data_IF_651593534847
#
_entry.id   IF_651593534847
#
_cell.length_a   1.000
_cell.length_b   1.000
_cell.length_c   1.000
_cell.angle_alpha   90.00
_cell.angle_beta   90.00
_cell.angle_gamma   90.00
#
_symmetry.space_group_name_H-M   'P 1'
#
loop_
_entity.id
_entity.type
_entity.pdbx_description
1 polymer ?
#
# COMPACT_ATOMS: atom_id res chain seq x y z
N UNK A 1 49.41 11.14 -10.31
CA UNK A 1 48.87 10.17 -9.60
C UNK A 1 47.75 9.54 -10.35
N UNK A 2 48.09 8.53 -10.91
CA UNK A 2 47.51 8.02 -11.66
C UNK A 2 46.46 7.12 -11.10
N UNK A 3 45.02 7.01 -10.99
CA UNK A 3 44.02 6.09 -10.78
C UNK A 3 43.68 4.53 -11.53
N UNK A 4 44.41 4.06 -11.13
CA UNK A 4 44.01 2.97 -11.81
C UNK A 4 42.93 2.33 -11.87
N UNK A 5 42.06 2.85 -12.93
CA UNK A 5 41.30 2.10 -13.36
C UNK A 5 41.26 0.53 -13.96
N UNK A 6 40.82 -0.09 -12.46
CA UNK A 6 40.49 -1.52 -12.36
C UNK A 6 39.27 -1.68 -13.41
N UNK A 7 39.59 -2.16 -14.54
CA UNK A 7 38.16 -3.08 -15.02
C UNK A 7 37.05 -3.85 -14.13
N UNK A 8 36.11 -2.75 -13.33
CA UNK A 8 35.56 -3.70 -12.74
C UNK A 8 34.79 -4.39 -13.61
N UNK A 9 34.82 -5.63 -13.93
CA UNK A 9 34.15 -6.49 -14.52
C UNK A 9 32.80 -6.86 -13.38
N UNK A 10 31.52 -6.14 -14.32
CA UNK A 10 30.16 -6.34 -13.51
C UNK A 10 29.66 -7.99 -13.97
N UNK A 11 30.05 -8.92 -14.45
CA UNK A 11 30.10 -10.16 -14.29
C UNK A 11 30.79 -10.95 -13.72
N UNK A 12 32.02 -11.05 -12.49
CA UNK A 12 32.79 -10.98 -12.02
C UNK A 12 31.80 -12.09 -10.96
N UNK A 13 30.66 -12.16 -10.80
CA UNK A 13 29.93 -12.95 -9.81
C UNK A 13 28.49 -13.60 -10.83
N UNK A 14 28.41 -13.64 -11.84
CA UNK A 14 27.49 -13.99 -12.67
C UNK A 14 27.85 -15.96 -12.62
N UNK A 15 27.16 -16.61 -12.45
CA UNK A 15 27.61 -18.59 -12.91
C UNK A 15 27.97 -18.23 -13.99
N UNK A 16 28.48 -19.77 -14.82
CA UNK A 16 28.82 -19.90 -15.80
C UNK A 16 28.12 -19.88 -16.30
N UNK A 17 26.57 -20.54 -15.76
CA UNK A 17 25.59 -21.04 -17.03
C UNK A 17 24.79 -19.67 -16.96
N UNK A 18 24.88 -18.59 -16.53
CA UNK A 18 23.90 -17.51 -16.83
C UNK A 18 24.31 -16.41 -16.97
N UNK A 19 23.36 -15.43 -17.26
CA UNK A 19 23.56 -13.98 -17.73
C UNK A 19 22.98 -13.08 -16.99
N UNK A 20 23.99 -12.30 -16.81
CA UNK A 20 23.66 -10.54 -16.47
C UNK A 20 22.40 -9.82 -17.13
N UNK A 21 21.24 -9.61 -16.43
CA UNK A 21 20.82 -8.67 -17.39
C UNK A 21 20.98 -6.93 -17.48
N UNK A 22 21.29 -6.95 -18.43
CA UNK A 22 21.46 -5.72 -18.81
C UNK A 22 20.97 -3.94 -19.19
N UNK A 23 19.61 -4.84 -19.81
CA UNK A 23 18.25 -3.86 -20.38
C UNK A 23 17.06 -4.83 -20.36
N UNK A 24 16.01 -4.19 -20.45
CA UNK A 24 15.02 -4.49 -20.87
C UNK A 24 14.29 -3.19 -21.68
N UNK A 25 14.19 -4.18 -22.70
CA UNK A 25 13.96 -3.11 -24.49
C UNK A 25 12.50 -3.67 -24.37
N UNK A 26 11.57 -2.43 -25.08
CA UNK A 26 10.07 -2.72 -25.55
C UNK A 26 9.68 -2.37 -27.08
N UNK A 27 9.68 -3.26 -27.77
CA UNK A 27 9.35 -2.47 -28.87
C UNK A 27 7.89 -2.95 -29.51
N UNK A 28 7.16 -1.58 -29.30
CA UNK A 28 5.50 -1.83 -29.55
C UNK A 28 4.80 -1.11 -31.00
N UNK A 29 4.51 -2.33 -31.68
CA UNK A 29 3.92 -2.08 -32.88
C UNK A 29 5.27 -1.94 -33.79
N UNK A 30 6.45 -2.71 -33.80
CA UNK A 30 7.35 -1.99 -34.34
C UNK A 30 7.79 -0.77 -34.20
N UNK A 31 7.82 -0.05 -32.94
CA UNK A 31 8.49 1.36 -32.45
C UNK A 31 8.95 0.70 -31.26
N UNK A 32 10.53 1.23 -30.68
CA UNK A 32 10.97 1.66 -29.68
C UNK A 32 10.49 2.28 -28.57
N UNK A 33 9.68 1.43 -28.01
CA UNK A 33 9.13 2.77 -26.60
C UNK A 33 9.63 2.21 -25.33
N UNK A 34 10.53 2.43 -25.08
CA UNK A 34 10.99 2.55 -23.28
C UNK A 34 10.54 3.60 -22.43
N UNK A 35 9.27 3.28 -22.20
CA UNK A 35 8.69 3.97 -21.10
C UNK A 35 9.33 3.48 -19.63
N UNK A 36 9.06 4.52 -18.68
CA UNK A 36 8.79 3.83 -17.43
C UNK A 36 7.18 2.72 -16.58
N UNK A 37 6.83 3.51 -17.17
CA UNK A 37 5.17 2.76 -17.15
C UNK A 37 5.63 1.18 -17.36
N UNK A 38 6.04 0.77 -18.39
CA UNK A 38 6.57 -0.33 -18.92
C UNK A 38 7.79 -1.50 -17.97
N UNK A 39 8.63 -0.55 -17.93
CA UNK A 39 9.54 -1.12 -16.97
C UNK A 39 9.22 -1.63 -15.88
N UNK A 40 8.55 -1.03 -14.92
CA UNK A 40 8.06 -1.07 -13.47
C UNK A 40 6.70 -2.43 -13.76
N UNK A 41 6.33 -2.36 -15.15
CA UNK A 41 5.55 -4.02 -14.88
C UNK A 41 6.99 -5.08 -15.03
N UNK A 42 7.72 -4.95 -15.26
CA UNK A 42 8.79 -6.13 -15.40
C UNK A 42 8.84 -6.60 -14.00
N UNK A 43 9.01 -8.24 -13.75
CA UNK A 43 9.47 -9.19 -12.97
C UNK A 43 10.76 -8.65 -12.53
N UNK A 44 12.12 -8.51 -13.29
CA UNK A 44 13.09 -8.16 -13.35
C UNK A 44 13.72 -6.60 -13.74
N UNK A 45 14.21 -5.90 -13.28
CA UNK A 45 15.17 -4.91 -13.69
C UNK A 45 16.37 -5.10 -13.62
N UNK A 46 17.02 -4.36 -14.57
CA UNK A 46 18.53 -4.19 -14.65
C UNK A 46 19.04 -3.58 -13.11
N UNK A 47 20.33 -4.35 -12.77
CA UNK A 47 21.16 -3.55 -11.44
C UNK A 47 20.84 -2.03 -11.81
N UNK A 48 20.93 -1.17 -10.63
CA UNK A 48 21.19 0.41 -10.98
C UNK A 48 22.11 0.55 -11.44
N UNK A 49 21.70 1.84 -12.13
CA UNK A 49 23.05 2.72 -13.26
C UNK A 49 22.79 4.00 -12.87
N UNK A 50 24.28 4.82 -12.43
CA UNK A 50 24.04 6.29 -12.83
C UNK A 50 25.61 6.36 -13.65
N UNK A 51 24.80 7.12 -14.63
CA UNK A 51 26.08 7.55 -15.96
C UNK A 51 26.33 6.55 -17.05
N UNK A 52 25.84 5.31 -17.02
CA UNK A 52 26.35 4.47 -17.43
C UNK A 52 27.25 3.53 -16.83
N UNK A 53 27.39 3.62 -15.25
CA UNK A 53 27.97 2.69 -14.29
C UNK A 53 27.32 2.33 -13.35
N UNK A 54 27.52 0.98 -13.57
CA UNK A 54 26.70 0.28 -12.29
C UNK A 54 27.64 0.31 -10.85
N UNK A 55 27.51 1.44 -10.17
CA UNK A 55 27.60 1.49 -8.79
C UNK A 55 27.68 0.52 -7.71
N UNK A 56 26.72 0.55 -7.10
CA UNK A 56 26.03 -0.75 -6.98
C UNK A 56 26.08 -2.39 -7.00
N UNK A 57 26.66 -2.66 -8.21
CA UNK A 57 27.13 -3.97 -8.79
C UNK A 57 28.28 -4.15 -8.31
N UNK A 58 29.08 -2.84 -8.90
CA UNK A 58 30.27 -3.23 -8.48
C UNK A 58 31.16 -2.93 -7.27
N UNK A 59 29.94 -2.25 -6.26
CA UNK A 59 30.46 -2.65 -4.80
C UNK A 59 29.92 -3.95 -4.11
N UNK A 60 29.09 -3.91 -4.84
CA UNK A 60 28.87 -6.07 -4.51
C UNK A 60 29.88 -6.76 -4.93
N UNK A 61 30.25 -6.80 -6.24
CA UNK A 61 31.63 -7.25 -6.69
C UNK A 61 32.88 -7.27 -6.47
N UNK A 62 32.95 -6.51 -5.53
CA UNK A 62 34.30 -5.99 -4.26
C UNK A 62 34.14 -6.91 -3.33
N UNK A 63 33.01 -6.98 -2.89
CA UNK A 63 32.56 -8.06 -1.27
C UNK A 63 33.16 -8.99 -1.83
N UNK A 64 34.02 -9.74 -0.67
CA UNK A 64 34.21 -11.02 -0.84
C UNK A 64 32.83 -12.12 -0.51
N UNK A 65 32.22 -12.87 -1.20
CA UNK A 65 31.14 -14.13 -0.89
C UNK A 65 31.89 -14.52 0.56
N UNK A 66 33.02 -14.96 0.79
CA UNK A 66 32.63 -15.68 2.19
C UNK A 66 34.17 -15.14 2.59
N UNK A 67 34.10 -14.15 3.56
CA UNK A 67 35.44 -13.67 4.26
C UNK A 67 35.64 -14.28 5.47
N UNK A 68 35.24 -15.19 5.87
CA UNK A 68 35.01 -16.80 7.05
C UNK A 68 36.11 -17.48 6.84
N UNK A 69 35.68 -18.16 5.48
CA UNK A 69 36.09 -19.04 5.14
C UNK A 69 37.80 -18.12 4.45
N UNK A 70 37.58 -17.22 3.98
CA UNK A 70 38.88 -17.13 2.95
C UNK A 70 39.89 -16.20 4.27
N UNK A 71 39.49 -15.99 5.37
CA UNK A 71 40.55 -15.80 6.83
C UNK A 71 41.15 -16.90 7.29
N UNK A 72 40.03 -18.04 7.39
CA UNK A 72 40.58 -19.30 7.75
C UNK A 72 41.59 -20.51 7.10
N UNK A 73 41.09 -19.49 5.40
CA UNK A 73 41.90 -20.37 4.25
C UNK A 73 43.80 -20.02 4.21
N UNK A 74 43.91 -18.70 5.08
CA UNK A 74 45.30 -18.16 5.24
C UNK A 74 45.88 -19.35 6.19
N UNK A 75 45.24 -19.55 7.03
CA UNK A 75 46.28 -20.49 7.86
C UNK A 75 45.67 -22.25 7.57
N UNK A 76 45.22 -22.86 6.47
CA UNK A 76 45.12 -23.85 5.93
C UNK A 76 46.28 -24.46 5.34
N UNK A 77 47.00 -25.75 5.91
CA UNK A 77 47.94 -25.72 5.22
C UNK A 77 49.39 -24.92 6.20
N UNK A 78 49.51 -24.19 6.78
CA UNK A 78 50.02 -23.51 7.23
C UNK A 78 50.26 -23.04 8.83
N UNK A 79 50.32 -24.42 9.90
CA UNK A 79 50.20 -24.44 11.07
C UNK A 79 51.14 -23.33 11.68
N UNK A 80 52.47 -23.33 11.61
CA UNK A 80 53.47 -22.21 12.04
C UNK A 80 52.99 -20.84 12.21
N UNK A 81 51.99 -20.65 11.10
CA UNK A 81 51.70 -19.42 10.99
C UNK A 81 50.64 -18.43 11.54
N UNK A 82 49.96 -19.63 12.39
CA UNK A 82 48.82 -19.43 13.11
C UNK A 82 49.34 -19.31 14.16
N UNK A 83 50.18 -20.42 14.81
CA UNK A 83 50.59 -20.65 15.95
C UNK A 83 51.77 -19.28 16.52
N UNK A 84 52.53 -18.97 15.33
CA UNK A 84 53.40 -17.31 15.59
C UNK A 84 52.29 -16.20 15.57
N UNK A 85 50.91 -16.36 15.08
CA UNK A 85 49.97 -15.08 15.35
C UNK A 85 49.21 -15.50 16.61
N UNK A 86 48.87 -16.47 16.94
CA UNK A 86 48.40 -17.37 18.41
C UNK A 86 49.04 -17.04 19.87
N UNK A 87 50.58 -16.73 19.40
CA UNK A 87 51.62 -16.68 20.78
C UNK A 87 51.35 -14.71 20.74
N UNK A 88 51.09 -14.24 19.67
CA UNK A 88 50.96 -12.67 19.94
C UNK A 88 50.03 -12.77 19.96
N UNK A 89 48.69 -12.89 19.73
CA UNK A 89 47.47 -12.63 19.99
C UNK A 89 46.58 -14.12 20.83
N UNK A 90 46.81 -14.93 21.80
CA UNK A 90 46.04 -15.56 21.86
C UNK A 90 45.38 -15.89 20.99
N UNK A 91 44.92 -17.43 21.22
CA UNK A 91 43.99 -18.07 19.80
C UNK A 91 42.49 -17.32 20.07
N UNK A 92 41.77 -16.92 20.89
CA UNK A 92 40.62 -15.63 20.97
C UNK A 92 40.62 -14.86 20.38
N UNK A 93 41.75 -14.19 20.52
CA UNK A 93 41.85 -13.17 19.44
C UNK A 93 42.23 -13.05 18.21
N UNK A 94 43.15 -14.27 18.08
CA UNK A 94 42.65 -14.54 16.63
C UNK A 94 41.42 -14.99 15.56
N UNK A 95 40.73 -15.78 16.31
CA UNK A 95 39.32 -15.80 16.10
C UNK A 95 37.92 -14.53 15.81
N UNK A 96 38.28 -13.38 17.18
CA UNK A 96 38.28 -11.96 17.44
C UNK A 96 38.59 -11.16 15.87
N UNK A 97 39.86 -11.68 15.32
CA UNK A 97 40.10 -10.68 14.22
C UNK A 97 39.55 -11.23 12.72
N UNK A 98 39.11 -12.41 12.58
CA UNK A 98 38.51 -12.89 11.80
C UNK A 98 37.51 -12.45 11.75
N UNK A 99 36.68 -11.93 12.93
CA UNK A 99 35.26 -11.53 12.94
C UNK A 99 35.34 -9.60 13.21
N UNK A 100 36.29 -9.06 13.16
CA UNK A 100 36.84 -7.95 13.07
C UNK A 100 35.99 -7.33 11.82
N UNK A 101 35.79 -5.62 12.41
CA UNK A 101 35.40 -4.78 11.03
C UNK A 101 35.94 -4.98 9.55
N UNK A 102 37.56 -4.63 9.99
CA UNK A 102 38.48 -5.07 8.95
C UNK A 102 38.43 -6.59 8.11
N UNK A 103 37.90 -7.65 8.63
CA UNK A 103 37.55 -8.96 7.97
C UNK A 103 36.59 -9.45 7.13
N UNK A 104 35.58 -9.24 8.15
CA UNK A 104 33.87 -9.03 8.05
C UNK A 104 32.83 -7.56 7.86
N UNK A 105 33.10 -7.01 8.39
CA UNK A 105 32.16 -5.84 8.84
C UNK A 105 32.74 -5.36 7.27
N UNK A 106 33.72 -4.91 6.75
CA UNK A 106 33.82 -3.87 5.19
C UNK A 106 33.14 -4.94 4.20
N UNK A 107 33.36 -6.28 4.12
CA UNK A 107 32.71 -6.93 3.27
C UNK A 107 31.32 -7.32 3.26
N UNK A 108 30.65 -7.19 4.97
CA UNK A 108 29.06 -7.27 4.45
C UNK A 108 28.36 -5.80 4.55
N UNK A 109 29.36 -4.97 4.99
CA UNK A 109 29.27 -3.13 4.39
C UNK A 109 28.87 -3.20 2.87
N UNK A 110 29.88 -3.40 1.93
CA UNK A 110 30.36 -3.68 0.89
C UNK A 110 28.79 -4.47 -0.04
N UNK A 111 28.84 -5.50 0.66
CA UNK A 111 26.95 -6.10 0.02
C UNK A 111 25.86 -5.91 0.64
N UNK A 112 26.01 -4.82 1.65
CA UNK A 112 24.68 -3.95 2.33
C UNK A 112 24.51 -2.90 1.17
N UNK A 113 25.44 -2.20 0.73
CA UNK A 113 25.44 -1.10 0.39
C UNK A 113 24.99 -1.22 -1.77
N UNK A 114 25.95 -2.68 -1.80
CA UNK A 114 25.80 -3.01 -3.17
C UNK A 114 24.66 -3.46 -3.46
N UNK A 115 24.78 -3.87 -5.05
CA UNK A 115 23.33 -4.50 -5.00
C UNK A 115 23.43 -6.22 -5.92
N UNK A 116 23.46 -7.41 -6.21
CA UNK A 116 23.40 -8.95 -6.36
C UNK A 116 23.14 -8.30 -7.67
N UNK A 117 23.96 -9.49 -8.78
CA UNK A 117 23.47 -9.11 -9.99
C UNK A 117 22.33 -10.02 -10.32
N UNK A 118 21.50 -9.00 -11.52
CA UNK A 118 20.28 -9.58 -11.95
C UNK A 118 20.43 -10.52 -12.55
N UNK A 119 20.03 -11.50 -12.76
CA UNK A 119 20.09 -12.89 -13.48
C UNK A 119 19.19 -12.79 -14.51
N UNK A 120 19.40 -13.49 -15.56
CA UNK A 120 18.14 -13.52 -16.54
C UNK A 120 17.73 -15.20 -16.46
N UNK A 121 16.50 -15.22 -16.02
CA UNK A 121 15.80 -16.46 -15.92
C UNK A 121 14.25 -16.70 -16.67
N UNK A 122 13.90 -17.76 -17.18
CA UNK A 122 12.97 -17.97 -18.22
C UNK A 122 11.81 -17.60 -17.40
N UNK A 123 11.35 -18.11 -16.06
CA UNK A 123 10.54 -17.82 -15.49
C UNK A 123 10.07 -16.15 -14.84
N UNK A 124 10.86 -15.44 -15.03
CA UNK A 124 10.82 -13.75 -14.51
C UNK A 124 10.23 -13.30 -16.40
N UNK A 125 10.81 -13.65 -17.51
CA UNK A 125 10.46 -13.26 -18.19
C UNK A 125 8.89 -13.57 -18.24
N UNK A 126 8.28 -14.83 -18.38
CA UNK A 126 6.90 -15.52 -18.90
C UNK A 126 6.10 -14.83 -18.19
N UNK A 127 6.48 -14.10 -16.42
CA UNK A 127 5.84 -13.29 -15.76
C UNK A 127 5.87 -11.95 -16.01
N UNK A 128 6.81 -11.78 -16.96
CA UNK A 128 6.30 -10.26 -17.48
C UNK A 128 5.88 -9.92 -18.77
N UNK A 129 6.00 -11.11 -19.59
CA UNK A 129 4.90 -10.91 -20.57
C UNK A 129 3.80 -11.29 -20.15
N UNK A 130 3.44 -11.95 -18.99
CA UNK A 130 2.34 -12.07 -18.31
C UNK A 130 1.01 -10.51 -17.90
N UNK A 131 2.25 -9.81 -17.35
CA UNK A 131 2.42 -8.52 -17.21
C UNK A 131 1.91 -7.78 -17.76
N UNK A 132 2.52 -7.47 -19.34
CA UNK A 132 2.24 -7.00 -20.53
C UNK A 132 1.13 -7.22 -20.59
N UNK A 133 0.71 -8.25 -20.92
CA UNK A 133 -0.92 -9.20 -21.76
C UNK A 133 -1.52 -8.31 -20.76
N UNK A 134 -1.14 -8.20 -19.48
CA UNK A 134 -2.64 -7.70 -18.77
C UNK A 134 -2.56 -6.02 -18.71
N UNK A 135 -1.41 -5.84 -18.96
CA UNK A 135 -1.45 -3.98 -19.14
C UNK A 135 -1.93 -3.92 -20.14
N UNK A 136 -1.67 -4.26 -21.53
CA UNK A 136 -2.62 -4.08 -22.87
C UNK A 136 -4.15 -4.60 -23.06
N UNK A 137 -4.49 -5.64 -22.34
CA UNK A 137 -5.92 -5.81 -21.98
C UNK A 137 -6.92 -4.91 -21.19
N UNK A 138 -6.21 -4.24 -20.19
CA UNK A 138 -6.73 -3.34 -19.66
C UNK A 138 -7.09 -2.00 -19.91
N UNK A 139 -6.31 -1.66 -21.23
CA UNK A 139 -6.47 -0.83 -22.15
C UNK A 139 -7.24 -1.11 -23.57
N UNK A 140 -8.05 -1.94 -23.29
CA UNK A 140 -8.97 -2.60 -24.45
C UNK A 140 -8.10 -3.05 -25.74
N UNK A 141 -6.76 -3.62 -25.93
CA UNK A 141 -6.00 -4.36 -26.56
C UNK A 141 -6.42 -6.26 -26.50
N UNK A 142 -7.44 -6.69 -26.36
CA UNK A 142 -7.98 -7.84 -26.22
C UNK A 142 -6.77 -8.91 -26.82
N UNK A 143 -6.38 -8.27 -28.30
CA UNK A 143 -6.25 -9.77 -28.89
C UNK A 143 -4.29 -9.19 -29.06
N UNK A 144 -3.86 -8.43 -27.96
CA UNK A 144 -2.64 -8.31 -28.22
C UNK A 144 -2.26 -9.56 -27.76
N UNK A 145 -0.95 -9.77 -28.75
CA UNK A 145 0.27 -10.53 -28.61
C UNK A 145 2.01 -9.95 -28.23
N UNK A 146 2.14 -10.59 -27.04
CA UNK A 146 3.73 -10.36 -26.34
C UNK A 146 4.79 -11.78 -26.47
N UNK A 147 5.43 -11.42 -27.07
CA UNK A 147 7.06 -12.53 -27.45
C UNK A 147 8.22 -11.44 -26.77
N UNK A 148 8.80 -12.56 -26.02
CA UNK A 148 10.01 -12.06 -25.77
C UNK A 148 11.45 -12.56 -26.27
N UNK A 149 12.29 -11.96 -26.75
CA UNK A 149 13.52 -12.97 -26.81
C UNK A 149 14.46 -12.16 -25.97
N UNK A 150 15.96 -13.48 -25.53
CA UNK A 150 17.11 -12.94 -25.14
C UNK A 150 18.23 -12.62 -26.16
N UNK A 151 18.72 -11.47 -25.60
CA UNK A 151 19.83 -10.73 -26.91
C UNK A 151 21.24 -10.96 -26.47
N UNK A 152 22.02 -11.54 -26.64
CA UNK A 152 23.19 -11.96 -25.80
C UNK A 152 23.84 -11.18 -26.37
N UNK A 153 24.70 -9.97 -25.15
CA UNK A 153 25.61 -8.73 -25.77
C UNK A 153 26.97 -9.33 -24.94
N UNK A 154 27.38 -9.84 -25.61
CA UNK A 154 29.29 -10.65 -24.93
C UNK A 154 29.15 -12.05 -23.57
N UNK A 155 29.92 -12.50 -23.22
CA UNK A 155 30.09 -13.23 -22.36
C UNK A 155 29.98 -12.91 -21.00
N UNK A 156 28.79 -13.90 -21.00
CA UNK A 156 27.79 -13.25 -19.63
C UNK A 156 26.80 -12.61 -19.51
N UNK A 157 27.00 -11.31 -20.84
CA UNK A 157 25.46 -10.02 -20.40
C UNK A 157 24.54 -10.58 -21.50
N UNK A 158 23.84 -9.95 -21.40
CA UNK A 158 22.42 -10.04 -22.31
C UNK A 158 20.88 -9.36 -21.72
N UNK A 159 20.42 -8.62 -22.69
CA UNK A 159 19.14 -7.57 -22.76
C UNK A 159 17.65 -8.77 -23.16
N UNK A 160 16.89 -8.27 -22.51
CA UNK A 160 16.01 -8.80 -22.81
C UNK A 160 14.71 -7.92 -23.85
N UNK A 161 14.34 -8.23 -24.85
CA UNK A 161 13.41 -7.32 -26.12
C UNK A 161 12.40 -7.94 -25.46
N UNK A 162 11.09 -7.34 -25.23
CA UNK A 162 10.34 -7.82 -25.43
C UNK A 162 9.53 -6.73 -26.77
N UNK A 163 8.69 -7.79 -27.27
CA UNK A 163 7.89 -7.25 -28.88
C UNK A 163 6.11 -7.49 -28.44
N UNK A 164 5.40 -6.23 -28.59
CA UNK A 164 4.29 -6.02 -28.16
C UNK A 164 3.78 -5.58 -29.80
N UNK A 165 2.60 -6.48 -30.02
CA UNK A 165 1.72 -6.21 -30.85
C UNK A 165 -0.01 -6.17 -30.40
N UNK A 166 -0.39 -4.77 -30.82
CA UNK A 166 -1.60 -4.48 -29.90
C UNK A 166 -2.59 -4.92 -30.42
N UNK A 167 -2.89 -5.13 -32.36
CA UNK A 167 -3.54 -4.97 -32.91
C UNK A 167 -4.74 -4.24 -32.72
N UNK A 168 -6.02 -3.94 -32.76
CA UNK A 168 -6.79 -2.98 -32.85
C UNK A 168 -7.22 -2.72 -31.45
N UNK A 169 -7.50 -1.71 -30.92
CA UNK A 169 -8.14 -1.33 -29.12
C UNK A 169 -9.96 -1.34 -29.48
N UNK A 170 -10.74 -1.86 -28.72
CA UNK A 170 -11.86 -2.27 -28.50
C UNK A 170 -12.56 -0.70 -28.10
N UNK A 171 -13.70 -0.63 -28.13
CA UNK A 171 -14.16 0.52 -27.94
C UNK A 171 -15.65 0.01 -27.06
N UNK A 172 -15.58 1.01 -25.78
CA UNK A 172 -16.85 1.15 -25.40
C UNK A 172 -18.37 1.49 -25.87
N UNK A 173 -18.58 0.57 -26.91
CA UNK A 173 -20.09 1.10 -27.61
C UNK A 173 -21.88 1.00 -27.10
N UNK A 174 -21.94 0.39 -26.13
CA UNK A 174 -23.37 0.17 -25.10
C UNK A 174 -22.71 0.29 -23.79
N UNK A 175 -23.64 0.79 -22.98
CA UNK A 175 -23.72 0.89 -21.48
C UNK A 175 -25.11 0.36 -21.04
N UNK A 176 -25.38 -0.93 -20.46
CA UNK A 176 -26.77 -0.83 -20.01
C UNK A 176 -26.77 -1.51 -18.59
N UNK A 177 -27.48 -0.78 -17.80
CA UNK A 177 -27.33 -1.34 -16.11
C UNK A 177 -28.97 -2.01 -16.15
N UNK A 178 -28.26 -2.65 -15.03
CA UNK A 178 -29.65 -3.32 -13.68
C UNK A 178 -29.24 -3.54 -12.85
N UNK A 179 -30.13 -2.89 -12.54
CA UNK A 179 -30.03 -2.43 -10.50
C UNK A 179 -31.21 -3.09 -10.34
N UNK A 180 -31.33 -3.77 -8.62
CA UNK A 180 -32.45 -4.22 -8.42
C UNK A 180 -32.88 -3.63 -7.68
N UNK A 181 -32.24 -2.93 -6.56
CA UNK A 181 -32.83 -1.61 -5.81
C UNK A 181 -33.12 -0.51 -5.95
N UNK A 182 -34.45 -0.20 -5.96
CA UNK A 182 -35.55 1.43 -6.84
C UNK A 182 -34.67 2.53 -6.09
N UNK A 183 -33.90 2.60 -4.81
CA UNK A 183 -33.41 3.41 -4.37
C UNK A 183 -31.80 3.44 -4.86
N UNK A 184 -31.38 2.48 -5.38
CA UNK A 184 -30.04 2.87 -5.81
C UNK A 184 -30.19 3.38 -7.24
N UNK A 185 -31.10 2.44 -8.27
CA UNK A 185 -31.60 2.97 -9.45
C UNK A 185 -31.98 4.50 -9.85
N UNK A 186 -32.81 4.82 -8.68
CA UNK A 186 -32.86 6.16 -8.70
C UNK A 186 -31.90 7.16 -8.39
N UNK A 187 -31.02 6.91 -7.67
CA UNK A 187 -29.62 7.31 -7.25
C UNK A 187 -28.65 7.40 -8.40
N UNK A 188 -28.42 6.34 -9.47
CA UNK A 188 -27.89 5.99 -10.54
C UNK A 188 -28.24 7.11 -11.16
N UNK A 189 -29.92 7.12 -11.68
CA UNK A 189 -30.13 7.75 -12.89
C UNK A 189 -30.27 9.49 -12.65
N UNK A 190 -30.21 9.68 -11.46
CA UNK A 190 -29.76 11.26 -10.88
C UNK A 190 -28.43 11.68 -11.28
N UNK A 191 -27.70 10.74 -11.49
CA UNK A 191 -26.24 11.24 -11.56
C UNK A 191 -24.96 10.10 -12.79
N UNK A 192 -26.47 9.86 -13.51
CA UNK A 192 -25.98 9.09 -14.94
C UNK A 192 -25.05 9.93 -15.47
N UNK A 193 -25.03 11.31 -15.80
CA UNK A 193 -24.08 11.93 -16.52
C UNK A 193 -22.93 12.28 -16.09
N UNK A 194 -22.63 11.74 -15.09
CA UNK A 194 -21.09 12.16 -13.92
C UNK A 194 -20.65 10.41 -14.18
N UNK A 195 -20.81 9.63 -14.63
CA UNK A 195 -20.37 8.62 -14.71
C UNK A 195 -18.92 8.71 -15.36
N UNK A 196 -18.13 7.70 -15.26
CA UNK A 196 -16.91 7.36 -15.97
C UNK A 196 -16.65 6.56 -16.70
N UNK A 197 -18.41 5.58 -17.32
CA UNK A 197 -18.31 4.80 -18.54
C UNK A 197 -18.50 6.54 -19.65
N UNK A 198 -18.06 6.17 -20.94
CA UNK A 198 -18.57 7.04 -22.18
C UNK A 198 -19.28 6.20 -22.93
N UNK A 199 -19.92 5.96 -23.56
CA UNK A 199 -19.40 5.33 -25.30
C UNK A 199 -18.80 6.13 -25.96
N UNK A 200 -18.51 5.37 -27.17
CA UNK A 200 -17.56 5.91 -27.94
C UNK A 200 -15.80 5.97 -27.56
N UNK A 201 -15.39 5.63 -26.60
CA UNK A 201 -14.31 5.81 -26.16
C UNK A 201 -13.22 4.42 -26.07
N UNK A 202 -12.34 4.35 -25.95
CA UNK A 202 -11.48 3.09 -26.06
C UNK A 202 -11.90 2.63 -24.46
N UNK A 203 -11.96 1.27 -24.49
CA UNK A 203 -12.08 0.42 -23.68
C UNK A 203 -10.55 0.63 -22.59
N UNK A 204 -11.22 1.05 -21.27
CA UNK A 204 -9.95 1.19 -19.82
C UNK A 204 -10.60 0.34 -18.86
N UNK A 205 -9.95 -0.69 -18.87
CA UNK A 205 -10.60 -1.23 -16.93
C UNK A 205 -10.80 0.13 -15.83
N UNK A 206 -9.63 0.71 -15.68
CA UNK A 206 -9.38 1.86 -14.70
C UNK A 206 -10.57 2.90 -14.54
N UNK A 207 -11.62 2.94 -15.84
CA UNK A 207 -12.75 3.48 -15.76
C UNK A 207 -14.01 2.81 -15.27
N UNK A 208 -13.66 1.30 -15.38
CA UNK A 208 -14.89 0.43 -14.52
C UNK A 208 -14.97 0.92 -13.08
N UNK A 209 -13.48 0.55 -12.95
CA UNK A 209 -13.02 0.92 -10.91
C UNK A 209 -13.30 2.45 -10.45
N UNK A 210 -13.17 3.03 -11.47
CA UNK A 210 -13.57 4.36 -11.27
C UNK A 210 -14.98 4.61 -11.23
N UNK A 211 -15.95 4.17 -12.12
CA UNK A 211 -17.23 4.03 -11.72
C UNK A 211 -18.29 3.40 -10.80
N UNK A 212 -17.32 1.98 -10.51
CA UNK A 212 -17.55 1.49 -9.16
C UNK A 212 -17.10 2.09 -7.91
N UNK A 213 -15.92 2.61 -7.73
CA UNK A 213 -15.60 4.24 -6.52
C UNK A 213 -16.56 5.33 -6.50
N UNK A 214 -17.13 5.36 -7.71
CA UNK A 214 -18.13 7.15 -7.75
C UNK A 214 -19.48 6.46 -7.33
N UNK A 215 -20.16 5.45 -7.78
CA UNK A 215 -21.36 4.87 -7.09
C UNK A 215 -20.95 4.19 -5.82
N UNK A 216 -20.46 3.31 -5.40
CA UNK A 216 -20.09 3.14 -3.69
C UNK A 216 -20.10 4.57 -3.29
N UNK A 217 -19.26 5.77 -3.51
CA UNK A 217 -19.09 6.77 -2.46
C UNK A 217 -20.18 7.56 -3.13
N UNK A 218 -21.42 7.77 -3.90
CA UNK A 218 -22.80 8.28 -3.98
C UNK A 218 -23.52 7.44 -2.92
N UNK A 219 -24.11 6.31 -3.20
CA UNK A 219 -24.57 5.07 -2.55
C UNK A 219 -24.49 5.52 -0.92
N UNK A 220 -22.98 5.36 0.06
CA UNK A 220 -22.90 5.04 1.11
C UNK A 220 -23.22 6.98 1.28
N UNK A 221 -22.92 7.98 0.60
CA UNK A 221 -23.14 9.05 1.10
C UNK A 221 -24.65 9.23 1.56
N UNK A 222 -25.34 8.72 0.62
CA UNK A 222 -26.95 9.15 0.57
C UNK A 222 -27.87 8.21 1.28
N UNK A 223 -26.78 7.37 2.14
CA UNK A 223 -27.73 7.03 3.18
C UNK A 223 -27.68 5.56 3.39
N UNK A 224 -27.23 4.58 1.94
CA UNK A 224 -27.19 3.14 1.91
C UNK A 224 -25.69 2.52 2.84
N UNK A 225 -26.17 2.10 3.57
CA UNK A 225 -25.06 1.90 4.85
C UNK A 225 -24.45 0.49 4.41
N UNK A 226 -25.34 -0.01 3.88
CA UNK A 226 -24.61 -1.48 3.80
C UNK A 226 -24.61 -1.85 2.55
N UNK A 227 -24.45 -0.98 1.53
CA UNK A 227 -23.37 -0.93 0.35
C UNK A 227 -22.54 -1.11 0.68
N UNK A 228 -21.36 -1.79 -0.54
CA UNK A 228 -20.23 -2.12 -1.16
C UNK A 228 -19.63 -2.24 -2.30
N UNK A 229 -18.62 -1.90 -2.79
CA UNK A 229 -18.37 -2.10 -4.24
C UNK A 229 -18.11 -3.17 -4.60
N UNK A 230 -18.45 -4.11 -4.15
CA UNK A 230 -18.36 -5.72 -4.74
C UNK A 230 -19.98 -6.18 -4.55
N UNK A 231 -20.58 -5.29 -4.74
CA UNK A 231 -22.03 -5.13 -5.03
C UNK A 231 -22.46 -5.34 -6.63
N UNK A 232 -21.31 -3.86 -6.93
CA UNK A 232 -21.49 -3.71 -8.54
C UNK A 232 -20.37 -4.79 -9.26
N UNK A 233 -21.15 -5.35 -10.52
CA UNK A 233 -20.59 -5.97 -11.22
C UNK A 233 -20.69 -5.47 -12.59
N UNK A 234 -19.87 -5.99 -13.71
CA UNK A 234 -19.43 -5.43 -14.84
C UNK A 234 -19.30 -6.75 -15.71
N UNK A 235 -20.30 -7.10 -17.04
CA UNK A 235 -20.42 -8.48 -17.55
C UNK A 235 -20.00 -7.56 -18.98
N UNK A 236 -19.09 -7.89 -19.56
CA UNK A 236 -18.30 -7.63 -20.91
C UNK A 236 -18.14 -8.04 -21.93
N UNK A 237 -19.02 -7.80 -23.21
CA UNK A 237 -19.08 -8.86 -24.07
C UNK A 237 -18.23 -8.30 -25.48
N UNK A 238 -17.34 -8.98 -26.00
CA UNK A 238 -16.64 -8.75 -27.01
C UNK A 238 -16.47 -9.90 -27.87
N UNK A 239 -17.03 -10.96 -28.04
CA UNK A 239 -17.08 -12.05 -28.74
C UNK A 239 -17.73 -11.29 -30.48
N UNK A 240 -17.16 -11.58 -31.45
CA UNK A 240 -18.00 -11.44 -32.43
C UNK A 240 -18.57 -9.80 -32.67
N UNK A 241 -17.46 -8.59 -32.29
CA UNK A 241 -18.66 -7.32 -32.03
C UNK A 241 -17.80 -6.53 -32.91
N UNK A 242 -16.66 -6.87 -33.68
CA UNK A 242 -16.22 -5.99 -34.08
C UNK A 242 -15.33 -4.90 -33.47
N UNK A 243 -14.58 -5.32 -32.41
CA UNK A 243 -13.72 -4.50 -31.95
C UNK A 243 -14.64 -3.71 -31.26
N UNK A 244 -15.98 -3.99 -30.83
CA UNK A 244 -16.68 -2.88 -29.70
C UNK A 244 -16.96 -3.36 -28.31
N UNK A 245 -17.06 -3.27 -27.29
CA UNK A 245 -17.21 -3.76 -26.00
C UNK A 245 -18.72 -3.60 -25.39
N UNK A 246 -19.32 -4.24 -25.22
CA UNK A 246 -20.66 -4.14 -24.80
C UNK A 246 -20.85 -4.66 -23.20
N UNK A 247 -20.89 -3.98 -22.27
CA UNK A 247 -20.67 -3.80 -20.90
C UNK A 247 -22.13 -3.49 -20.28
N UNK A 248 -22.49 -4.51 -19.13
CA UNK A 248 -23.81 -4.59 -18.97
C UNK A 248 -23.17 -4.78 -17.43
N UNK A 249 -23.93 -3.60 -16.48
CA UNK A 249 -23.91 -3.26 -15.37
C UNK A 249 -24.86 -3.75 -14.51
N UNK A 250 -24.32 -4.74 -13.34
CA UNK A 250 -25.29 -5.31 -12.61
C UNK A 250 -25.18 -5.07 -10.90
N UNK A 251 -26.33 -4.33 -10.67
CA UNK A 251 -25.83 -4.29 -9.39
C UNK A 251 -26.99 -5.03 -8.43
N UNK A 252 -26.97 -6.37 -7.55
CA UNK A 252 -28.32 -7.29 -7.18
C UNK A 252 -28.30 -6.31 -5.46
N UNK A 253 -29.53 -6.96 -5.37
CA UNK A 253 -29.94 -6.42 -4.12
C UNK A 253 -28.70 -6.76 -2.55
N UNK A 254 -29.31 -6.43 -1.49
CA UNK A 254 -28.50 -7.20 -0.06
C UNK A 254 -28.55 -8.12 0.44
N UNK A 255 -27.59 -9.07 -0.08
CA UNK A 255 -27.51 -10.45 0.59
C UNK A 255 -26.90 -10.42 2.04
N UNK A 256 -27.51 -11.16 2.66
CA UNK A 256 -27.34 -11.56 3.91
C UNK A 256 -27.75 -12.67 4.52
N UNK A 257 -26.99 -13.17 5.86
CA UNK A 257 -27.39 -14.37 5.98
C UNK A 257 -27.79 -15.00 7.41
N UNK A 258 -28.72 -15.35 7.90
CA UNK A 258 -29.29 -16.18 8.93
C UNK A 258 -28.92 -17.78 9.21
N UNK A 259 -28.31 -17.66 10.25
CA UNK A 259 -27.63 -19.74 10.02
C UNK A 259 -26.96 -19.98 8.82
N UNK A 260 -27.36 -20.76 8.25
CA UNK A 260 -27.03 -21.72 6.99
C UNK A 260 -27.71 -20.79 5.62
N UNK A 261 -28.55 -20.18 5.79
CA UNK A 261 -29.55 -19.86 4.80
C UNK A 261 -29.02 -18.26 4.42
N UNK A 262 -29.35 -18.06 3.31
CA UNK A 262 -28.90 -16.56 2.40
C UNK A 262 -30.26 -15.81 2.35
N UNK A 263 -30.54 -14.52 2.39
CA UNK A 263 -31.87 -13.99 1.86
C UNK A 263 -31.24 -12.80 1.24
N UNK A 264 -31.70 -12.28 0.73
CA UNK A 264 -31.86 -11.13 -0.32
C UNK A 264 -32.70 -10.07 0.02
N UNK A 265 -32.48 -8.75 0.35
CA UNK A 265 -33.81 -7.71 0.08
C UNK A 265 -33.15 -6.46 -0.11
N UNK A 266 -34.16 -5.40 -0.86
CA UNK A 266 -33.56 -4.58 -1.57
C UNK A 266 -33.12 -3.36 -0.29
N UNK A 267 -31.59 -2.40 -0.85
CA UNK A 267 -31.23 -1.39 -0.02
C UNK A 267 -31.95 -0.50 0.22
N UNK A 268 -32.16 -0.49 1.25
CA UNK A 268 -32.67 0.72 2.42
C UNK A 268 -31.51 2.20 2.52
N UNK A 269 -31.92 3.15 2.91
CA UNK A 269 -31.29 4.58 3.43
C UNK A 269 -31.86 4.52 5.07
N UNK A 270 -30.24 4.62 5.76
CA UNK A 270 -30.86 4.88 6.49
C UNK A 270 -30.34 5.87 7.33
N UNK A 271 -30.92 6.50 8.62
CA UNK A 271 -30.90 7.82 9.15
C UNK A 271 -30.18 7.35 10.60
N UNK A 272 -29.17 7.99 11.04
CA UNK A 272 -28.41 8.27 12.73
C UNK A 272 -30.19 8.94 13.56
N UNK A 273 -29.87 7.58 14.36
CA UNK A 273 -31.10 7.66 15.30
C UNK A 273 -30.50 8.66 16.60
N UNK A 274 -29.13 8.19 17.05
CA UNK A 274 -28.43 7.91 18.26
C UNK A 274 -27.22 8.48 18.01
N UNK A 275 -26.13 9.13 18.71
CA UNK A 275 -24.80 9.21 18.77
C UNK A 275 -24.09 9.06 20.25
N UNK A 276 -23.67 8.01 19.95
CA UNK A 276 -23.18 7.53 21.59
C UNK A 276 -21.37 7.87 21.52
N UNK A 277 -20.71 8.61 22.67
CA UNK A 277 -19.30 9.00 22.71
C UNK A 277 -18.75 8.18 23.81
N UNK A 278 -18.44 7.24 23.58
CA UNK A 278 -17.91 6.23 24.98
C UNK A 278 -16.05 7.64 25.30
N UNK A 279 -15.96 8.39 26.11
CA UNK A 279 -14.85 9.42 26.45
C UNK A 279 -13.78 8.53 27.02
N UNK A 280 -14.05 7.06 27.69
CA UNK A 280 -12.44 6.67 28.22
C UNK A 280 -12.34 5.45 28.06
N UNK A 281 -13.00 4.64 26.93
CA UNK A 281 -13.27 3.29 26.16
C UNK A 281 -11.59 2.29 26.49
N UNK A 282 -11.98 1.33 26.54
CA UNK A 282 -10.56 0.73 27.17
C UNK A 282 -11.34 -0.53 26.22
N UNK A 283 -10.13 -1.46 25.58
CA UNK A 283 -10.20 -2.74 24.86
C UNK A 283 -11.30 -3.68 25.96
N UNK A 284 -12.07 -4.40 25.63
CA UNK A 284 -12.57 -5.44 26.64
C UNK A 284 -14.04 -4.90 27.64
N UNK A 285 -14.28 -3.59 27.65
CA UNK A 285 -15.39 -3.56 28.79
C UNK A 285 -16.54 -3.26 28.16
N UNK A 286 -17.61 -4.08 29.03
CA UNK A 286 -18.79 -3.97 28.65
C UNK A 286 -19.52 -2.72 29.03
N UNK A 287 -20.92 -2.34 28.41
CA UNK A 287 -21.59 -1.00 28.43
C UNK A 287 -22.21 -0.85 30.12
N UNK A 288 -22.42 -1.95 30.50
CA UNK A 288 -22.84 -2.16 31.79
C UNK A 288 -22.36 -1.35 33.02
N UNK A 289 -20.75 -1.57 32.86
CA UNK A 289 -19.89 -0.44 33.78
C UNK A 289 -19.82 0.86 33.64
N UNK A 290 -20.79 1.84 32.97
CA UNK A 290 -20.84 2.95 32.82
C UNK A 290 -20.80 3.78 34.04
N UNK A 291 -20.57 4.67 34.53
CA UNK A 291 -20.48 5.12 35.29
C UNK A 291 -20.94 6.73 35.96
N UNK A 292 -20.59 7.51 34.27
CA UNK A 292 -20.78 9.03 33.96
C UNK A 292 -21.51 9.29 32.96
N UNK A 293 -22.52 9.98 32.35
CA UNK A 293 -22.85 10.05 31.27
C UNK A 293 -23.81 11.65 31.31
N UNK A 294 -23.62 12.38 30.18
CA UNK A 294 -23.92 13.87 30.22
C UNK A 294 -24.45 13.67 28.62
N UNK A 295 -25.65 14.14 28.54
CA UNK A 295 -26.63 14.44 27.08
C UNK A 295 -26.13 16.19 26.74
N UNK A 296 -25.62 16.51 25.74
CA UNK A 296 -25.11 17.72 25.37
C UNK A 296 -24.91 17.81 23.78
N UNK A 297 -26.56 18.94 23.14
CA UNK A 297 -26.38 19.04 21.88
C UNK A 297 -27.08 17.94 21.16
N UNK A 298 -28.20 16.87 21.62
CA UNK A 298 -27.96 15.29 21.15
C UNK A 298 -27.10 14.65 20.64
N UNK A 299 -26.05 14.55 21.45
CA UNK A 299 -24.83 13.87 21.84
C UNK A 299 -25.12 12.97 23.25
N UNK A 300 -24.71 11.66 23.67
CA UNK A 300 -24.86 10.87 24.74
C UNK A 300 -23.28 10.54 24.95
N UNK A 301 -22.71 11.20 26.09
CA UNK A 301 -21.25 11.27 26.16
C UNK A 301 -21.67 10.19 27.79
N UNK A 302 -20.49 9.19 27.68
CA UNK A 302 -20.53 8.03 28.69
C UNK A 302 -19.05 8.02 29.15
N UNK A 303 -18.85 7.75 30.15
CA UNK A 303 -17.39 7.59 30.73
C UNK A 303 -17.67 6.07 31.72
N UNK A 304 -16.95 5.28 31.78
CA UNK A 304 -16.71 4.33 32.38
C UNK A 304 -16.04 4.78 33.91
N UNK A 305 -15.58 6.27 34.02
CA UNK A 305 -14.86 6.11 35.44
C UNK A 305 -15.78 8.06 35.66
N UNK A 306 -15.05 8.93 35.86
CA UNK A 306 -15.84 9.92 35.80
C UNK A 306 -15.20 10.69 34.39
N UNK A 307 -16.32 11.82 34.04
CA UNK A 307 -15.85 12.38 33.07
C UNK A 307 -14.80 13.23 32.88
N UNK A 308 -13.90 13.29 31.97
CA UNK A 308 -12.66 14.47 31.56
C UNK A 308 -12.39 15.12 31.08
N UNK A 309 -13.45 15.14 30.07
CA UNK A 309 -13.60 16.34 28.77
C UNK A 309 -14.88 17.13 29.06
N UNK A 310 -14.74 18.24 28.50
CA UNK A 310 -15.70 19.23 28.54
C UNK A 310 -16.52 18.22 27.15
N UNK A 311 -18.10 18.48 26.88
CA UNK A 311 -18.86 17.77 26.12
C UNK A 311 -18.58 18.88 24.85
N UNK A 312 -18.68 20.07 25.12
CA UNK A 312 -18.31 20.77 23.81
C UNK A 312 -16.95 20.64 22.96
N UNK A 313 -16.09 20.30 23.64
CA UNK A 313 -14.59 19.75 22.97
C UNK A 313 -14.56 18.39 22.69
N UNK A 314 -15.60 17.72 22.25
CA UNK A 314 -15.67 16.13 21.78
C UNK A 314 -16.52 16.64 20.72
N UNK A 315 -17.63 17.30 21.25
CA UNK A 315 -18.72 17.11 20.10
C UNK A 315 -18.55 17.74 18.85
N UNK A 316 -17.93 19.24 18.93
CA UNK A 316 -17.30 20.08 18.03
C UNK A 316 -16.39 19.06 16.84
N UNK A 317 -15.61 17.79 17.22
CA UNK A 317 -14.93 17.18 16.57
C UNK A 317 -15.38 16.06 15.90
N UNK A 318 -17.42 15.92 16.37
CA UNK A 318 -18.25 15.13 15.67
C UNK A 318 -19.12 15.59 14.55
N UNK A 319 -19.10 15.10 13.76
CA UNK A 319 -19.77 15.65 12.33
C UNK A 319 -20.57 14.51 11.91
N UNK A 320 -21.07 13.73 12.53
CA UNK A 320 -22.30 12.46 12.35
C UNK A 320 -23.09 12.98 13.99
N UNK A 321 -24.45 13.19 13.35
CA UNK A 321 -25.52 14.15 13.93
C UNK A 321 -26.64 13.69 14.02
N UNK A 322 -27.88 13.47 14.77
CA UNK A 322 -28.69 12.50 15.31
C UNK A 322 -29.87 12.84 14.31
N UNK A 323 -30.61 12.18 13.59
CA UNK A 323 -31.41 12.70 12.88
C UNK A 323 -31.29 12.61 10.84
N UNK A 324 -29.65 13.10 10.43
CA UNK A 324 -29.51 12.98 9.77
C UNK A 324 -29.32 11.85 9.05
N UNK A 325 -29.30 11.90 7.83
CA UNK A 325 -29.18 10.80 6.87
C UNK A 325 -27.22 10.37 7.02
N UNK A 326 -27.33 8.57 6.99
CA UNK A 326 -26.03 8.57 6.94
C UNK A 326 -25.05 8.74 5.65
N UNK A 327 -23.97 9.26 6.10
CA UNK A 327 -23.20 8.93 5.00
C UNK A 327 -21.43 9.25 5.47
N UNK A 328 -21.09 8.03 4.72
CA UNK A 328 -19.88 8.04 5.14
C UNK A 328 -18.67 8.81 5.49
N UNK A 329 -18.67 10.05 4.25
CA UNK A 329 -17.42 11.01 4.81
C UNK A 329 -17.61 11.71 6.10
N UNK A 330 -19.02 11.70 7.04
CA UNK A 330 -19.32 11.80 8.29
C UNK A 330 -18.48 11.25 8.88
N UNK A 331 -18.26 9.97 8.83
CA UNK A 331 -17.26 8.88 9.94
C UNK A 331 -16.29 9.47 9.76
N UNK A 332 -15.69 9.42 8.18
CA UNK A 332 -14.29 9.87 7.81
C UNK A 332 -13.88 11.07 8.88
N UNK A 333 -14.84 12.38 8.35
CA UNK A 333 -14.33 13.59 8.85
C UNK A 333 -14.44 13.68 10.34
N UNK A 334 -15.09 12.76 10.92
CA UNK A 334 -15.24 12.32 12.98
C UNK A 334 -13.92 11.97 13.07
N UNK A 335 -13.56 10.64 12.92
CA UNK A 335 -12.62 10.30 12.84
C UNK A 335 -11.22 11.08 12.84
N UNK A 336 -11.05 11.60 11.68
CA UNK A 336 -10.23 12.41 11.40
C UNK A 336 -9.82 13.74 12.61
N UNK A 337 -10.96 14.33 12.72
CA UNK A 337 -11.18 15.78 13.36
C UNK A 337 -10.48 15.14 14.97
N UNK A 338 -11.20 13.93 15.06
CA UNK A 338 -11.09 13.33 16.67
C UNK A 338 -9.58 13.03 16.86
N UNK A 339 -9.04 12.42 16.03
CA UNK A 339 -7.54 12.31 15.76
C UNK A 339 -6.64 13.10 15.91
N UNK A 340 -7.09 14.37 15.48
CA UNK A 340 -6.08 15.24 15.24
C UNK A 340 -6.35 16.28 17.29
N UNK A 341 -7.09 15.73 17.71
CA UNK A 341 -7.08 16.80 19.03
C UNK A 341 -5.60 15.65 19.61
N UNK A 342 -5.14 14.76 19.15
CA UNK A 342 -3.87 13.73 19.78
C UNK A 342 -4.31 13.53 21.14
N UNK A 343 -5.32 13.70 21.86
CA UNK A 343 -5.23 13.16 22.92
C UNK A 343 -5.92 11.77 23.47
N UNK A 344 -6.45 11.02 22.21
CA UNK A 344 -7.06 10.12 21.91
C UNK A 344 -6.17 9.21 21.23
N UNK A 345 -6.59 7.89 21.17
CA UNK A 345 -5.78 7.03 20.20
C UNK A 345 -7.13 6.89 19.05
N UNK A 346 -6.32 5.82 18.08
CA UNK A 346 -7.41 5.99 16.78
C UNK A 346 -8.50 5.89 17.16
N UNK A 347 -10.13 6.67 17.15
CA UNK A 347 -11.18 6.70 17.30
C UNK A 347 -11.46 5.25 16.34
N UNK A 348 -13.04 4.54 17.35
CA UNK A 348 -13.41 3.45 16.44
C UNK A 348 -14.62 4.29 16.36
N UNK A 349 -15.36 4.25 15.12
CA UNK A 349 -16.75 4.66 15.36
C UNK A 349 -17.62 3.30 14.71
N UNK A 350 -18.55 2.65 15.39
CA UNK A 350 -19.43 1.53 15.06
C UNK A 350 -20.75 1.34 14.73
N UNK A 351 -21.81 1.44 14.09
CA UNK A 351 -23.13 1.25 13.76
C UNK A 351 -23.25 0.13 14.34
N UNK A 352 -24.54 0.32 14.64
CA UNK A 352 -25.27 -0.67 14.82
C UNK A 352 -27.06 -0.38 14.45
N UNK A 353 -28.37 -1.51 14.10
CA UNK A 353 -29.29 -0.92 13.19
C UNK A 353 -30.08 -0.46 15.28
N UNK A 354 -30.97 0.44 15.56
CA UNK A 354 -32.07 0.90 16.60
C UNK A 354 -32.55 0.11 16.43
N UNK A 355 -32.69 -0.96 17.49
CA UNK A 355 -33.61 -1.86 18.08
C UNK A 355 -34.79 -1.12 18.49
N UNK A 356 -34.96 -0.56 18.70
CA UNK A 356 -36.43 0.75 19.17
C UNK A 356 -37.01 1.26 17.57
N UNK A 357 -36.21 0.96 16.36
CA UNK A 357 -36.80 1.68 15.28
C UNK A 357 -37.84 0.25 13.97
N UNK A 358 -38.92 0.26 14.49
CA UNK A 358 -39.76 -1.01 13.78
C UNK A 358 -39.26 -1.03 12.56
N UNK A 359 -38.92 0.00 11.66
CA UNK A 359 -38.72 0.06 10.17
C UNK A 359 -38.03 0.11 9.87
N UNK A 360 -36.96 -0.55 11.07
CA UNK A 360 -35.35 -0.98 10.54
C UNK A 360 -34.29 -0.04 9.23
N UNK A 361 -34.52 0.93 9.48
CA UNK A 361 -33.91 2.21 8.87
C UNK A 361 -32.84 3.12 9.30
N UNK A 362 -32.87 2.79 11.13
CA UNK A 362 -32.42 3.87 11.86
C UNK A 362 -30.98 3.16 12.11
N UNK A 363 -30.33 3.46 12.44
CA UNK A 363 -28.44 3.32 12.99
C UNK A 363 -28.25 4.46 14.10
N UNK A 364 -27.79 3.38 14.92
CA UNK A 364 -27.20 4.17 16.80
C UNK A 364 -25.10 4.12 16.22
N UNK A 365 -24.79 5.43 16.03
CA UNK A 365 -23.65 5.61 16.07
C UNK A 365 -22.89 5.64 17.17
N UNK A 366 -21.93 4.50 17.69
CA UNK A 366 -21.30 4.22 18.95
C UNK A 366 -19.72 4.64 18.31
N UNK A 367 -19.19 5.71 18.81
CA UNK A 367 -17.79 6.06 19.16
C UNK A 367 -17.18 6.15 20.08
N UNK A 368 -15.99 5.00 20.00
CA UNK A 368 -14.94 4.87 21.16
C UNK A 368 -13.93 5.53 21.01
N UNK A 369 -13.43 6.37 22.09
CA UNK A 369 -12.42 7.03 22.01
C UNK A 369 -11.58 6.75 23.30
N UNK A 370 -10.06 6.20 23.31
CA UNK A 370 -9.26 5.54 24.20
C UNK A 370 -8.40 6.52 24.50
N UNK A 371 -8.31 7.57 25.49
CA UNK A 371 -7.21 8.47 26.22
C UNK A 371 -5.67 7.88 25.88
N UNK A 372 -5.07 8.43 25.38
CA UNK A 372 -3.56 8.43 25.43
C UNK A 372 -3.29 8.81 27.33
N UNK A 373 -2.10 8.53 27.46
CA UNK A 373 -1.39 8.98 28.88
C UNK A 373 -1.03 10.51 28.36
N UNK A 374 -1.43 11.06 30.08
CA UNK A 374 -1.66 12.61 30.16
C UNK A 374 -0.06 13.22 30.25
N UNK A 375 0.47 12.37 30.44
CA UNK A 375 2.23 12.77 30.21
C UNK A 375 2.99 11.78 29.39
N UNK A 376 3.63 12.31 28.32
CA UNK A 376 4.75 11.97 27.48
C UNK A 376 6.14 12.65 27.12
N UNK A 377 7.19 11.42 26.88
CA UNK A 377 8.38 12.07 27.23
C UNK A 377 9.10 11.59 25.74
N UNK A 378 9.53 12.40 25.07
CA UNK A 378 10.39 12.08 23.40
C UNK A 378 11.74 12.64 23.49
N UNK A 379 12.35 12.21 23.21
CA UNK A 379 13.75 12.03 22.89
C UNK A 379 14.11 11.57 21.46
N UNK A 380 14.73 12.83 20.32
CA UNK A 380 15.46 12.32 19.74
C UNK A 380 16.48 12.59 19.10
N UNK A 381 17.22 11.86 18.38
CA UNK A 381 18.84 12.24 18.00
C UNK A 381 18.75 11.99 16.75
N UNK A 382 19.02 13.31 15.59
CA UNK A 382 18.75 13.58 14.22
C UNK A 382 20.00 13.80 13.34
N UNK A 383 20.66 12.15 12.72
CA UNK A 383 22.41 12.59 12.20
C UNK A 383 21.64 13.52 10.43
N UNK A 384 22.36 14.11 10.21
CA UNK A 384 21.77 14.15 9.04
C UNK A 384 23.01 14.46 8.19
N UNK A 385 23.01 14.09 7.16
CA UNK A 385 24.39 14.32 5.73
C UNK A 385 24.22 14.63 4.65
N UNK A 386 24.54 15.84 3.57
CA UNK A 386 24.07 16.14 2.47
C UNK A 386 25.24 16.52 1.96
N UNK A 387 24.97 16.83 0.18
CA UNK A 387 26.43 16.94 -0.33
C UNK A 387 26.59 18.60 0.00
N UNK A 388 25.74 19.25 0.51
CA UNK A 388 26.12 20.74 0.43
C UNK A 388 26.22 21.26 1.64
N UNK A 389 25.74 20.00 3.03
CA UNK A 389 26.22 20.19 4.37
C UNK A 389 27.05 19.03 5.01
N UNK A 390 28.17 19.30 5.24
CA UNK A 390 29.07 18.32 5.92
C UNK A 390 28.87 17.06 6.64
N UNK A 391 28.57 17.53 7.64
CA UNK A 391 27.64 16.56 8.94
C UNK A 391 26.79 17.39 10.38
N UNK A 392 25.74 17.39 10.38
CA UNK A 392 24.80 17.48 10.81
C UNK A 392 24.10 16.66 12.43
N UNK A 393 23.94 16.97 13.58
CA UNK A 393 23.53 16.23 14.87
C UNK A 393 23.01 17.17 15.43
N UNK A 394 21.89 16.67 15.31
CA UNK A 394 20.62 17.90 16.47
C UNK A 394 19.96 16.51 17.40
N UNK A 395 19.73 16.81 18.12
CA UNK A 395 19.49 16.58 19.39
C UNK A 395 17.65 17.11 20.18
N UNK A 396 16.74 16.62 19.80
CA UNK A 396 15.68 17.08 20.82
C UNK A 396 14.78 16.49 21.55
N UNK A 397 13.73 16.88 22.17
CA UNK A 397 13.59 16.81 23.83
C UNK A 397 12.59 17.70 23.51
N UNK A 398 11.20 16.42 24.29
CA UNK A 398 10.02 17.22 24.62
C UNK A 398 8.98 16.51 25.12
N UNK A 399 8.32 17.02 25.87
CA UNK A 399 7.66 17.01 26.93
C UNK A 399 6.10 17.53 26.70
N UNK A 400 5.10 16.33 26.28
CA UNK A 400 3.77 16.43 26.12
C UNK A 400 2.84 16.27 27.10
N UNK A 401 1.61 17.40 27.51
CA UNK A 401 1.21 16.82 28.50
C UNK A 401 -0.33 17.29 27.87
N UNK A 402 -1.54 16.24 27.79
CA UNK A 402 -2.48 16.64 27.52
C UNK A 402 -3.70 16.63 28.04
N UNK A 403 -5.04 17.17 27.95
CA UNK A 403 -5.99 17.56 28.43
C UNK A 403 -6.15 18.34 30.19
N UNK A 404 -5.17 19.61 30.01
CA UNK A 404 -5.04 19.73 31.12
C UNK A 404 -6.19 21.15 31.73
N UNK A 405 -6.82 21.20 30.86
CA UNK A 405 -8.04 21.88 31.02
C UNK A 405 -9.67 21.94 30.76
N UNK A 406 -9.43 20.05 30.49
CA UNK A 406 -10.42 19.39 30.40
C UNK A 406 -11.16 19.88 28.89
N UNK A 407 -10.01 20.26 27.78
CA UNK A 407 -10.68 20.98 26.64
C UNK A 407 -10.27 19.93 25.51
N UNK A 408 -9.53 19.25 26.06
CA UNK A 408 -9.10 17.64 25.33
C UNK A 408 -7.81 18.45 24.12
N UNK A 409 -6.95 19.11 24.96
CA UNK A 409 -6.43 20.46 24.39
C UNK A 409 -4.34 19.38 24.83
N UNK A 410 -4.06 19.41 23.80
CA UNK A 410 -2.47 18.88 23.96
C UNK A 410 -1.10 20.32 23.54
N UNK A 411 -0.52 20.06 24.93
CA UNK A 411 0.68 21.24 25.06
C UNK A 411 2.03 20.35 24.58
N UNK A 412 2.66 21.25 24.27
CA UNK A 412 4.18 20.60 23.80
C UNK A 412 5.34 21.56 24.16
#
# INVERSE_FOLDING_TARGET
MGLLLYSCDSVRRVPKSQQLLTKNEFVVNGKKENTEELEKLMVKQPNSDLLGYRLRLNLYNLANPNPDSTFKAKFTGKPQKYERLARLLSKKQVARLGKSFYYLGIHETLKKLGEPPVLIDQKSIDKSQLRLKGHYFNKGFFNAKISAQIDTAGKKKASVKYTVETKEAYILDSLTQQIASPVLDSMFQASKQESALKSGRQFNSNDFDAEKVRLNTLFRNNGVFYFQQNYIKFDIDTVDTGHKAHADMVIEDYTFRVGDSSFTKPFKIFKVSEVNIFTDATLGRNRENIKDSITYNGFNLYAYQKQKYRPKAITDAVFIAPGTTFADWRTTVTSRYLSNLRVFNYPTIQYQEDPKDPTGQSLIANIFLVPRKKYSFGASLDVTHSNIQDFGLAGSTSVTIRNVFNGAETLE
#
